data_IF_333084187097
#
_entry.id   IF_333084187097
#
_cell.length_a   1.000
_cell.length_b   1.000
_cell.length_c   1.000
_cell.angle_alpha   90.00
_cell.angle_beta   90.00
_cell.angle_gamma   90.00
#
_symmetry.space_group_name_H-M   'P 1'
#
loop_
_entity.id
_entity.type
_entity.pdbx_description
1 polymer ?
#
# COMPACT_ATOMS: atom_id res chain seq x y z
N UNK A 1 8.55 -50.95 -37.78
CA UNK A 1 8.19 -49.58 -36.27
C UNK A 1 8.26 -48.20 -36.58
N UNK A 2 7.08 -47.36 -37.03
CA UNK A 2 7.07 -46.05 -37.49
C UNK A 2 5.66 -45.52 -36.88
N UNK A 3 5.78 -44.68 -35.96
CA UNK A 3 5.18 -44.42 -35.30
C UNK A 3 4.20 -43.03 -35.88
N UNK A 4 2.74 -42.77 -36.23
CA UNK A 4 2.37 -42.23 -36.73
C UNK A 4 1.93 -40.79 -35.82
N UNK A 5 2.36 -39.67 -35.98
CA UNK A 5 2.17 -38.69 -34.89
C UNK A 5 0.57 -38.37 -36.20
N UNK A 6 -0.40 -37.77 -34.69
CA UNK A 6 -1.52 -37.33 -35.28
C UNK A 6 -1.24 -35.70 -35.66
N UNK A 7 -1.66 -35.41 -37.15
CA UNK A 7 -1.54 -34.21 -37.55
C UNK A 7 -2.46 -33.41 -36.90
N UNK A 8 -2.05 -31.97 -36.20
CA UNK A 8 -2.90 -31.09 -35.67
C UNK A 8 -3.58 -30.60 -36.93
N UNK A 9 -5.12 -30.48 -36.38
CA UNK A 9 -6.42 -30.07 -36.90
C UNK A 9 -5.73 -28.09 -37.57
N UNK A 10 -5.86 -28.26 -38.92
CA UNK A 10 -5.81 -26.62 -39.35
C UNK A 10 -6.60 -25.98 -38.42
N UNK A 11 -6.21 -24.47 -38.08
CA UNK A 11 -6.70 -23.45 -37.11
C UNK A 11 -7.96 -22.91 -37.71
N UNK A 12 -9.09 -22.80 -36.80
CA UNK A 12 -10.25 -22.07 -37.23
C UNK A 12 -10.30 -20.60 -37.79
N UNK A 13 -11.20 -20.56 -38.14
CA UNK A 13 -11.35 -18.48 -38.92
C UNK A 13 -10.70 -17.70 -37.42
N UNK A 14 -11.39 -17.82 -36.41
CA UNK A 14 -11.50 -17.06 -35.05
C UNK A 14 -9.61 -17.34 -34.54
N UNK A 15 -9.13 -18.96 -34.62
CA UNK A 15 -7.52 -19.03 -34.18
C UNK A 15 -6.66 -18.34 -35.25
N UNK A 16 -7.81 -18.09 -36.18
CA UNK A 16 -6.49 -17.34 -37.37
C UNK A 16 -6.26 -15.49 -37.30
N UNK A 17 -7.82 -15.60 -37.25
CA UNK A 17 -7.80 -14.13 -36.91
C UNK A 17 -7.27 -13.52 -35.14
N UNK A 18 -7.39 -14.57 -34.13
CA UNK A 18 -6.45 -13.84 -33.39
C UNK A 18 -5.13 -14.23 -33.26
N UNK A 19 -4.26 -14.89 -34.10
CA UNK A 19 -3.15 -14.67 -34.57
C UNK A 19 -2.35 -14.07 -35.38
N UNK A 20 -3.31 -13.33 -35.99
CA UNK A 20 -2.66 -11.80 -37.13
C UNK A 20 -3.56 -10.89 -36.00
N UNK A 21 -4.08 -10.39 -34.89
CA UNK A 21 -4.12 -9.53 -34.22
C UNK A 21 -3.49 -9.55 -33.16
N UNK A 22 -2.64 -10.47 -32.27
CA UNK A 22 -1.65 -10.13 -31.84
C UNK A 22 -0.79 -9.68 -32.03
N UNK A 23 0.27 -9.33 -32.91
CA UNK A 23 1.39 -8.27 -32.85
C UNK A 23 0.31 -7.10 -32.74
N UNK A 24 0.07 -6.55 -33.28
CA UNK A 24 -1.19 -5.35 -32.98
C UNK A 24 -1.62 -5.30 -31.37
N UNK A 25 -2.67 -6.20 -30.85
CA UNK A 25 -2.42 -6.05 -29.52
C UNK A 25 -1.60 -6.06 -28.43
N UNK A 26 -0.20 -6.50 -29.05
CA UNK A 26 1.16 -6.54 -28.38
C UNK A 26 1.51 -5.24 -28.18
N UNK A 27 1.95 -4.36 -29.33
CA UNK A 27 2.17 -3.39 -29.90
C UNK A 27 1.89 -2.05 -29.25
N UNK A 28 0.27 -2.26 -29.01
CA UNK A 28 -0.80 -1.39 -28.50
C UNK A 28 -0.44 -1.61 -26.81
N UNK A 29 -0.59 -2.52 -26.12
CA UNK A 29 0.08 -2.66 -24.88
C UNK A 29 1.54 -1.79 -24.69
N UNK A 30 2.30 -2.31 -25.53
CA UNK A 30 3.37 -1.75 -24.77
C UNK A 30 3.79 -0.13 -25.13
N UNK A 31 2.61 0.66 -26.42
CA UNK A 31 2.69 1.38 -26.37
C UNK A 31 2.15 1.74 -25.15
N UNK A 32 0.62 1.52 -24.55
CA UNK A 32 0.66 2.05 -23.57
C UNK A 32 1.15 2.31 -22.24
N UNK A 33 1.75 0.98 -22.32
CA UNK A 33 2.85 0.73 -21.27
C UNK A 33 4.07 2.08 -21.11
N UNK A 34 4.39 2.11 -22.81
CA UNK A 34 5.64 3.35 -22.65
C UNK A 34 4.69 5.19 -22.23
N UNK A 35 3.49 5.08 -22.42
CA UNK A 35 2.93 6.59 -21.69
C UNK A 35 2.69 6.34 -20.93
N UNK A 36 2.63 5.46 -20.16
CA UNK A 36 2.14 5.06 -18.66
C UNK A 36 3.42 5.54 -18.00
N UNK A 37 4.67 5.04 -18.22
CA UNK A 37 5.83 5.19 -17.84
C UNK A 37 6.39 7.01 -17.75
N UNK A 38 6.16 7.54 -18.90
CA UNK A 38 6.57 9.16 -19.50
C UNK A 38 5.30 9.55 -18.11
N UNK A 39 4.16 9.48 -18.20
CA UNK A 39 3.69 9.97 -17.38
C UNK A 39 3.82 10.09 -15.88
N UNK A 40 4.24 8.65 -15.36
CA UNK A 40 5.36 8.74 -14.12
C UNK A 40 5.95 9.39 -14.23
N UNK A 41 6.82 9.42 -14.56
CA UNK A 41 8.76 10.25 -14.63
C UNK A 41 8.40 11.38 -15.02
N UNK A 42 7.27 12.24 -15.32
CA UNK A 42 6.82 13.44 -15.33
C UNK A 42 6.46 13.97 -14.40
N UNK A 43 5.62 13.07 -13.57
CA UNK A 43 5.00 13.37 -12.30
C UNK A 43 5.76 13.31 -11.17
N UNK A 44 6.76 12.37 -11.17
CA UNK A 44 7.78 11.96 -10.23
C UNK A 44 8.57 13.16 -10.42
N UNK A 45 9.32 13.77 -11.54
CA UNK A 45 10.30 14.82 -11.78
C UNK A 45 10.57 16.03 -10.70
N UNK A 46 9.32 16.57 -10.55
CA UNK A 46 8.87 17.64 -9.64
C UNK A 46 9.23 17.46 -7.73
N UNK A 47 8.73 16.17 -7.76
CA UNK A 47 9.56 15.50 -6.51
C UNK A 47 10.46 15.22 -6.11
N UNK A 48 11.34 14.74 -7.27
CA UNK A 48 12.82 14.37 -7.14
C UNK A 48 13.39 15.73 -6.89
N UNK A 49 12.90 16.67 -7.70
CA UNK A 49 13.87 18.13 -7.35
C UNK A 49 13.80 18.73 -6.08
N UNK A 50 12.13 18.70 -5.40
CA UNK A 50 11.97 18.97 -4.07
C UNK A 50 12.82 18.13 -3.46
N UNK A 51 13.10 16.72 -3.15
CA UNK A 51 13.63 16.34 -2.25
C UNK A 51 15.18 16.00 -2.43
N UNK A 52 15.75 16.54 -3.76
CA UNK A 52 17.02 16.86 -3.71
C UNK A 52 17.27 18.07 -3.20
N UNK A 53 16.39 19.38 -3.15
CA UNK A 53 16.43 20.80 -2.95
C UNK A 53 16.73 20.39 -1.37
N UNK A 54 16.39 19.00 -0.14
CA UNK A 54 16.24 19.09 1.32
C UNK A 54 17.49 17.63 1.07
N UNK A 55 18.62 17.51 0.23
CA UNK A 55 19.59 16.70 -0.05
C UNK A 55 19.26 15.42 -0.24
N UNK A 56 18.15 15.38 -0.12
CA UNK A 56 17.85 13.58 -0.40
C UNK A 56 18.11 13.90 -2.19
N UNK A 57 19.31 12.68 -2.51
CA UNK A 57 19.19 12.52 -4.17
C UNK A 57 18.45 10.98 -3.98
N UNK A 58 17.63 10.38 -4.66
CA UNK A 58 17.22 9.38 -5.05
C UNK A 58 16.78 9.37 -6.71
N UNK A 59 16.51 8.32 -7.26
CA UNK A 59 16.12 8.00 -8.62
C UNK A 59 15.02 7.57 -9.08
N UNK A 60 14.29 7.39 -7.96
CA UNK A 60 12.96 7.00 -7.91
C UNK A 60 12.05 7.55 -6.47
N UNK A 61 10.63 7.88 -6.45
CA UNK A 61 9.90 7.94 -4.99
C UNK A 61 9.98 6.28 -4.08
N UNK A 62 10.03 5.39 -4.95
CA UNK A 62 9.99 4.24 -4.53
C UNK A 62 11.46 3.87 -3.89
N UNK A 63 12.39 3.97 -4.42
CA UNK A 63 13.99 4.05 -3.67
C UNK A 63 13.79 4.67 -2.04
N UNK A 64 12.78 5.72 -1.78
CA UNK A 64 12.41 6.01 -0.20
C UNK A 64 11.64 4.95 0.27
N UNK A 65 10.63 3.92 -0.15
CA UNK A 65 10.05 2.98 0.43
C UNK A 65 10.98 2.15 1.13
N UNK A 66 10.91 1.84 2.52
CA UNK A 66 11.88 0.90 3.69
C UNK A 66 13.15 1.85 3.49
N UNK A 67 13.62 3.47 3.15
CA UNK A 67 14.81 3.68 3.24
C UNK A 67 14.31 5.35 4.09
N UNK A 68 13.19 5.31 3.87
CA UNK A 68 12.79 6.86 4.43
C UNK A 68 13.16 7.27 6.01
N UNK A 69 13.11 5.99 6.55
CA UNK A 69 13.72 6.49 8.16
C UNK A 69 15.98 7.13 7.99
N UNK A 70 15.98 6.19 6.23
CA UNK A 70 17.70 7.47 6.99
C UNK A 70 17.72 8.79 6.19
N UNK A 71 16.05 9.00 5.47
CA UNK A 71 15.83 10.61 5.27
C UNK A 71 15.10 11.36 5.59
N UNK A 72 15.49 11.60 7.28
CA UNK A 72 14.39 12.42 7.77
C UNK A 72 13.76 13.66 7.19
N UNK A 73 14.78 14.26 6.33
CA UNK A 73 13.88 15.51 5.48
C UNK A 73 13.39 15.12 4.54
N UNK A 74 12.99 14.02 4.43
CA UNK A 74 12.59 13.74 2.69
C UNK A 74 10.84 13.88 3.22
N UNK A 75 10.71 13.45 4.75
CA UNK A 75 9.77 13.08 4.89
C UNK A 75 8.12 14.87 5.00
N UNK A 76 8.76 15.38 5.21
CA UNK A 76 8.00 16.97 5.01
C UNK A 76 7.39 17.01 3.71
N UNK A 77 8.49 16.53 2.69
CA UNK A 77 8.16 16.96 0.95
C UNK A 77 6.95 15.80 0.68
N UNK A 78 6.96 14.61 1.17
CA UNK A 78 6.45 13.76 0.87
C UNK A 78 5.25 13.59 1.40
N UNK A 79 5.05 13.66 2.63
CA UNK A 79 3.92 14.27 2.77
C UNK A 79 2.58 15.50 2.60
N UNK A 80 3.39 16.32 2.09
CA UNK A 80 2.67 17.38 1.44
C UNK A 80 3.11 17.33 0.11
N UNK A 81 3.17 16.36 -1.06
CA UNK A 81 2.85 15.63 -2.43
C UNK A 81 1.50 14.71 -1.89
N UNK A 82 1.69 14.13 -0.81
CA UNK A 82 0.67 12.89 -0.66
C UNK A 82 -0.22 14.03 -0.56
N UNK A 83 -0.13 14.90 0.19
CA UNK A 83 -1.83 15.71 0.10
C UNK A 83 -2.18 16.52 -0.61
N UNK A 84 -0.83 16.99 -1.18
CA UNK A 84 -1.47 17.69 -2.59
C UNK A 84 -2.33 17.05 -3.86
N UNK A 85 -2.08 15.25 -3.89
CA UNK A 85 -2.38 14.55 -4.93
C UNK A 85 -2.44 14.97 -6.22
N UNK A 86 -3.46 14.39 -6.94
CA UNK A 86 -3.04 14.28 -8.51
C UNK A 86 -2.01 13.16 -9.51
N UNK A 87 -1.55 12.49 -8.03
CA UNK A 87 -0.01 12.10 -9.13
C UNK A 87 -1.13 10.75 -9.41
N UNK A 88 -0.47 9.84 -10.82
CA UNK A 88 -0.86 8.48 -11.16
C UNK A 88 -0.42 7.80 -9.80
N UNK A 89 -1.58 6.45 -9.76
CA UNK A 89 -1.74 5.76 -8.71
C UNK A 89 -0.45 5.05 -8.33
N UNK A 90 0.67 4.58 -9.32
CA UNK A 90 1.58 4.06 -8.42
C UNK A 90 2.79 5.00 -7.76
N UNK A 91 2.44 6.28 -8.20
CA UNK A 91 3.22 7.32 -7.31
C UNK A 91 2.21 7.70 -6.01
N UNK A 92 1.42 7.60 -5.91
CA UNK A 92 0.41 7.86 -4.54
C UNK A 92 0.88 7.23 -3.56
N UNK A 93 0.96 5.77 -4.17
CA UNK A 93 1.04 4.81 -3.56
C UNK A 93 2.62 4.56 -3.12
N UNK A 94 3.06 5.06 -3.83
CA UNK A 94 4.60 4.99 -3.48
C UNK A 94 5.15 6.25 -2.06
N UNK A 95 4.30 7.32 -2.51
CA UNK A 95 4.65 8.60 -1.86
C UNK A 95 3.49 7.71 0.09
N UNK A 96 2.80 7.17 0.00
CA UNK A 96 2.22 7.00 1.27
C UNK A 96 2.99 5.67 1.69
N UNK A 97 3.69 4.95 1.10
CA UNK A 97 4.68 3.57 1.58
C UNK A 97 5.70 4.45 2.03
N UNK A 98 6.10 5.19 1.67
CA UNK A 98 7.52 6.33 1.99
C UNK A 98 7.15 6.52 3.30
N UNK A 99 6.00 6.85 3.61
CA UNK A 99 5.77 7.67 5.07
C UNK A 99 5.54 6.02 6.01
N UNK A 100 5.98 5.09 5.42
CA UNK A 100 5.75 4.09 5.85
C UNK A 100 6.56 3.16 7.15
N UNK A 101 7.36 4.36 8.09
CA UNK A 101 8.23 4.57 8.78
C UNK A 101 7.91 5.32 10.10
N UNK A 102 8.66 4.81 11.42
CA UNK A 102 8.26 5.43 12.86
C UNK A 102 8.57 7.07 12.36
N UNK A 103 9.14 7.47 12.05
CA UNK A 103 9.45 9.17 11.69
C UNK A 103 8.16 9.78 11.24
N UNK A 104 7.42 8.56 10.78
CA UNK A 104 6.25 9.74 10.26
C UNK A 104 4.80 10.28 11.29
N UNK A 105 5.41 9.58 12.34
CA UNK A 105 4.82 9.53 13.64
C UNK A 105 4.13 11.43 13.55
N UNK A 106 4.91 12.40 13.43
CA UNK A 106 3.95 13.70 13.31
C UNK A 106 3.20 14.47 12.43
N UNK A 107 3.12 13.24 11.47
CA UNK A 107 2.39 13.90 10.68
C UNK A 107 0.72 12.59 10.68
N UNK A 108 0.69 12.24 11.65
CA UNK A 108 -0.53 11.00 11.86
C UNK A 108 -1.93 11.81 11.96
N UNK A 109 -2.02 12.78 12.33
CA UNK A 109 -3.53 13.72 12.02
C UNK A 109 -3.63 13.57 11.14
N UNK A 110 -2.61 13.98 9.86
CA UNK A 110 -2.60 14.48 8.51
C UNK A 110 -2.99 13.19 7.95
N UNK A 111 -2.52 12.20 8.20
CA UNK A 111 -2.50 10.43 7.27
C UNK A 111 -3.87 10.24 8.09
N UNK A 112 -4.52 10.26 8.85
CA UNK A 112 -5.64 9.94 9.15
C UNK A 112 -6.43 10.66 8.96
N UNK A 113 -6.35 11.92 7.93
CA UNK A 113 -7.46 12.85 7.74
C UNK A 113 -7.27 12.39 6.28
N UNK A 114 -6.03 11.71 5.50
CA UNK A 114 -5.93 10.74 4.19
C UNK A 114 -6.95 9.45 3.95
N UNK A 115 -6.83 8.96 5.24
CA UNK A 115 -7.29 7.80 5.30
C UNK A 115 -8.79 7.27 5.00
N UNK A 116 -9.35 8.53 6.05
CA UNK A 116 -10.69 9.04 6.26
C UNK A 116 -11.50 9.28 5.18
N UNK A 117 -10.75 9.99 4.11
CA UNK A 117 -11.24 10.32 2.61
C UNK A 117 -10.08 10.47 1.81
N UNK A 118 -9.61 9.11 1.32
CA UNK A 118 -9.15 8.80 0.27
C UNK A 118 -9.78 9.19 -0.79
N UNK A 119 -8.50 9.79 -1.52
CA UNK A 119 -9.14 9.98 -3.13
C UNK A 119 -8.97 9.00 -4.05
N UNK A 120 -8.22 7.84 -3.99
CA UNK A 120 -7.80 6.52 -4.86
C UNK A 120 -7.34 5.44 -4.16
N UNK A 121 -7.67 4.29 -4.36
CA UNK A 121 -7.44 2.87 -3.49
C UNK A 121 -6.00 2.77 -2.97
N UNK A 122 -5.31 3.55 -4.50
CA UNK A 122 -3.58 3.62 -3.97
C UNK A 122 -3.28 4.47 -2.86
N UNK A 123 -4.00 5.29 -2.83
CA UNK A 123 -3.70 6.92 -1.57
C UNK A 123 -4.51 5.48 -0.45
N UNK A 124 -5.16 5.17 -0.25
CA UNK A 124 -5.86 4.39 0.94
C UNK A 124 -4.82 3.51 1.41
N UNK A 125 -4.34 2.82 0.67
CA UNK A 125 -3.17 1.88 0.30
C UNK A 125 -1.64 2.38 0.76
N UNK A 126 -1.37 3.31 0.40
CA UNK A 126 -0.35 3.52 1.07
C UNK A 126 -0.49 4.45 2.66
N UNK A 127 -1.39 5.20 2.74
CA UNK A 127 -1.44 5.92 4.08
C UNK A 127 -2.15 4.73 5.28
N UNK A 128 -2.31 3.64 4.40
CA UNK A 128 -2.79 2.68 5.82
C UNK A 128 -0.97 1.80 6.21
N UNK A 129 0.05 1.88 5.56
CA UNK A 129 1.08 1.29 5.38
C UNK A 129 1.87 2.67 6.65
N UNK A 130 1.18 3.90 6.11
CA UNK A 130 2.19 5.03 7.17
C UNK A 130 1.22 4.90 8.47
N UNK A 131 0.24 4.91 8.51
CA UNK A 131 -0.78 4.89 10.00
C UNK A 131 -0.09 3.28 10.76
N UNK A 132 0.22 2.10 9.73
CA UNK A 132 0.66 1.25 10.87
C UNK A 132 1.84 1.20 11.10
N UNK A 133 2.82 1.60 10.45
CA UNK A 133 4.71 1.69 10.27
C UNK A 133 4.49 3.20 11.70
N UNK A 134 3.99 4.22 11.72
CA UNK A 134 3.81 5.30 12.56
C UNK A 134 2.87 5.31 14.00
N UNK A 135 2.10 4.17 13.81
CA UNK A 135 1.69 3.58 15.54
C UNK A 135 2.23 3.74 16.77
N UNK A 136 1.47 4.27 17.53
CA UNK A 136 2.39 4.18 18.85
C UNK A 136 1.23 3.91 20.06
N UNK A 137 1.65 3.77 21.43
CA UNK A 137 0.87 3.68 22.34
C UNK A 137 -0.28 4.58 22.45
N UNK A 138 0.28 5.91 22.82
CA UNK A 138 -0.36 7.06 22.55
C UNK A 138 -1.74 7.44 21.33
N UNK A 139 -1.43 6.43 20.53
CA UNK A 139 -2.82 6.45 19.41
C UNK A 139 -3.54 5.09 19.51
N UNK A 140 -3.01 4.26 20.86
CA UNK A 140 -3.90 2.72 20.74
C UNK A 140 -5.52 3.09 20.29
N UNK A 141 -6.43 4.04 21.55
CA UNK A 141 -7.55 4.41 21.18
C UNK A 141 -8.01 4.84 19.91
N UNK A 142 -7.11 5.39 19.43
CA UNK A 142 -7.75 5.72 18.05
C UNK A 142 -7.58 4.59 16.70
N UNK A 143 -6.73 3.78 17.05
CA UNK A 143 -6.66 2.79 16.21
C UNK A 143 -7.68 1.77 16.58
N UNK A 144 -8.13 2.05 17.75
CA UNK A 144 -9.52 1.24 18.16
C UNK A 144 -10.60 1.61 17.44
N UNK A 145 -10.77 3.17 17.81
CA UNK A 145 -11.81 3.70 16.83
C UNK A 145 -11.76 3.35 15.59
N UNK A 146 -11.05 3.44 15.09
CA UNK A 146 -10.57 3.05 13.16
C UNK A 146 -10.96 1.35 12.92
N UNK A 147 -10.69 0.72 13.66
CA UNK A 147 -11.12 -0.52 13.28
C UNK A 147 -12.52 -0.60 13.81
N UNK A 148 -13.05 0.07 14.67
CA UNK A 148 -14.86 -0.03 15.06
C UNK A 148 -15.77 0.70 14.08
N UNK A 149 -15.04 1.07 13.08
CA UNK A 149 -15.77 1.89 12.28
C UNK A 149 -15.84 1.61 10.87
N UNK A 150 -17.06 1.38 10.40
CA UNK A 150 -17.22 0.37 9.55
C UNK A 150 -17.01 0.96 7.96
N UNK A 151 -17.51 1.71 8.04
CA UNK A 151 -17.38 3.16 6.70
C UNK A 151 -16.16 2.89 6.49
N UNK A 152 -14.97 2.33 7.09
CA UNK A 152 -13.62 2.28 6.32
C UNK A 152 -13.60 0.89 5.77
N UNK A 153 -14.32 0.07 5.85
CA UNK A 153 -14.43 -1.21 4.90
C UNK A 153 -13.36 -2.17 5.22
N UNK A 154 -12.82 -3.41 4.51
CA UNK A 154 -12.05 -4.21 5.27
C UNK A 154 -10.17 -3.61 5.56
N UNK A 155 -9.75 -2.42 4.66
CA UNK A 155 -8.60 -1.73 5.27
C UNK A 155 -8.41 -1.57 6.71
N UNK A 156 -9.38 -1.32 7.52
CA UNK A 156 -9.44 -1.61 8.85
C UNK A 156 -8.94 -2.39 9.70
N UNK A 157 -8.67 -3.62 8.91
CA UNK A 157 -7.91 -4.82 9.66
C UNK A 157 -6.56 -4.72 9.94
N UNK A 158 -5.83 -4.12 9.16
CA UNK A 158 -4.77 -3.53 8.80
C UNK A 158 -4.54 -3.48 10.68
N UNK A 159 -5.07 -2.40 11.62
CA UNK A 159 -4.78 -1.46 12.54
C UNK A 159 -5.11 -2.94 13.69
N UNK A 160 -5.32 -3.95 13.36
CA UNK A 160 -5.21 -5.46 14.48
C UNK A 160 -3.68 -5.40 14.94
N UNK A 161 -2.86 -5.94 14.07
CA UNK A 161 -1.31 -5.61 14.63
C UNK A 161 -0.96 -4.74 15.53
N UNK A 162 -1.24 -3.52 14.82
CA UNK A 162 -0.46 -2.04 15.73
C UNK A 162 -1.36 -1.87 16.95
N UNK A 163 -2.62 -2.55 17.09
CA UNK A 163 -3.20 -2.63 18.65
C UNK A 163 -2.88 -3.61 19.56
N UNK A 164 -2.70 -4.43 18.99
CA UNK A 164 -1.58 -5.54 19.73
C UNK A 164 -0.13 -5.30 20.42
N UNK A 165 0.67 -4.58 19.29
CA UNK A 165 1.96 -4.03 19.82
C UNK A 165 1.69 -3.11 20.60
N UNK A 166 1.06 -2.29 20.37
CA UNK A 166 0.96 -0.78 21.49
C UNK A 166 -0.05 -0.50 22.34
N UNK A 167 -1.07 -1.72 22.43
CA UNK A 167 -2.59 -1.37 23.43
C UNK A 167 -2.38 -2.31 24.43
N UNK A 168 -1.03 -2.88 24.74
CA UNK A 168 -0.80 -4.31 26.32
C UNK A 168 -1.68 -4.70 26.51
N UNK A 169 -2.21 -4.67 27.55
CA UNK A 169 -3.39 -6.05 27.74
C UNK A 169 -4.83 -5.41 27.10
N UNK A 170 -5.12 -4.22 27.50
CA UNK A 170 -6.46 -3.09 26.95
C UNK A 170 -6.38 -3.68 25.24
N UNK A 171 -5.54 -3.27 24.77
CA UNK A 171 -5.39 -3.79 22.79
C UNK A 171 -5.76 -5.22 22.78
N UNK A 172 -4.81 -6.40 23.11
CA UNK A 172 -5.02 -7.27 23.21
C UNK A 172 -6.34 -7.99 24.07
N UNK A 173 -7.02 -7.53 24.99
CA UNK A 173 -8.65 -7.52 25.32
C UNK A 173 -9.84 -7.14 24.09
N UNK A 174 -9.58 -6.11 23.43
CA UNK A 174 -10.54 -5.14 22.52
C UNK A 174 -10.30 -6.34 20.84
N UNK A 175 -8.81 -6.78 21.09
CA UNK A 175 -8.86 -7.52 19.56
C UNK A 175 -9.25 -8.85 19.86
N UNK A 176 -9.50 -9.61 21.69
CA UNK A 176 -10.17 -10.92 21.55
C UNK A 176 -11.39 -10.60 21.32
N UNK A 177 -11.64 -9.41 21.46
CA UNK A 177 -13.22 -9.42 21.55
C UNK A 177 -13.90 -9.53 20.22
N UNK A 178 -13.07 -9.45 19.22
CA UNK A 178 -13.20 -9.31 17.42
C UNK A 178 -13.49 -10.72 17.39
N UNK A 179 -13.26 -12.00 17.94
CA UNK A 179 -12.73 -13.19 17.01
C UNK A 179 -14.05 -14.06 16.76
N UNK A 180 -15.09 -13.09 16.60
CA UNK A 180 -16.50 -13.57 16.40
C UNK A 180 -16.66 -12.50 15.81
N UNK A 181 -16.31 -11.62 15.18
CA UNK A 181 -16.70 -10.10 13.81
C UNK A 181 -16.73 -11.05 12.73
N UNK A 182 -17.84 -10.80 11.62
CA UNK A 182 -17.13 -11.37 10.56
C UNK A 182 -17.05 -11.12 10.02
N UNK A 183 -16.64 -9.57 9.88
CA UNK A 183 -15.71 -9.13 8.73
C UNK A 183 -13.88 -9.07 9.64
N UNK A 184 -13.96 -9.18 11.28
CA UNK A 184 -12.87 -8.91 11.34
C UNK A 184 -11.88 -10.39 12.43
N UNK A 185 -13.18 -11.56 12.51
CA UNK A 185 -12.42 -12.40 13.04
C UNK A 185 -11.69 -13.19 12.64
N UNK A 186 -11.41 -13.44 11.37
CA UNK A 186 -9.86 -14.07 10.77
C UNK A 186 -8.82 -13.65 11.19
N UNK A 187 -8.32 -12.06 10.81
CA UNK A 187 -7.47 -11.59 11.28
C UNK A 187 -7.22 -11.42 12.40
N UNK A 188 -8.18 -11.09 13.41
CA UNK A 188 -7.85 -11.45 14.60
C UNK A 188 -7.57 -12.19 15.49
N UNK A 189 -8.19 -13.58 15.28
CA UNK A 189 -7.19 -14.54 15.35
C UNK A 189 -5.95 -15.08 14.82
N UNK A 190 -5.55 -15.01 13.75
CA UNK A 190 -4.30 -15.14 12.95
C UNK A 190 -3.18 -14.09 13.59
N UNK A 191 -3.49 -12.65 14.09
CA UNK A 191 -2.45 -11.31 14.94
C UNK A 191 -2.10 -11.92 16.31
N UNK A 192 -3.75 -12.71 16.91
CA UNK A 192 -3.01 -13.33 18.36
C UNK A 192 -2.65 -14.36 18.18
N UNK A 193 -2.70 -15.57 17.27
CA UNK A 193 -1.60 -16.89 17.21
C UNK A 193 -0.15 -15.89 17.10
N UNK A 194 -0.05 -15.14 16.10
CA UNK A 194 0.99 -14.44 15.57
C UNK A 194 1.55 -14.02 16.88
N UNK A 195 0.93 -13.51 17.85
CA UNK A 195 1.30 -12.95 19.41
C UNK A 195 1.10 -13.50 20.21
N UNK A 196 1.64 -14.23 21.22
CA UNK A 196 1.45 -15.31 21.70
C UNK A 196 1.18 -14.24 23.24
N UNK A 197 0.89 -14.65 24.40
CA UNK A 197 1.09 -13.68 25.94
C UNK A 197 2.54 -14.23 26.19
N UNK A 198 3.36 -12.84 26.29
CA UNK A 198 4.75 -13.29 27.13
C UNK A 198 4.06 -13.39 28.94
N UNK A 199 4.37 -14.92 29.10
CA UNK A 199 4.19 -15.60 30.65
C UNK A 199 5.29 -14.32 30.96
N UNK A 200 4.87 -14.02 32.17
CA UNK A 200 5.87 -13.11 33.28
C UNK A 200 6.40 -13.87 33.62
N UNK A 201 7.63 -13.76 33.59
CA UNK A 201 9.41 -14.07 33.88
C UNK A 201 9.08 -14.20 35.62
#
# INVERSE_FOLDING_TARGET
MSKDRPKRPPLSPAELLAKHDAPRREAERAAAKTAEVRAWRAAEATILAELKAVDVAVDSVWDLVGAAESYPNALPVVIEHLERGGYPDEITEALGRALGVRRAAPYWDRLVALYRNPRTAAERTGVVVALTASASAERVEELIAMVQDRSLGTSRTAFIAPILDHGARGGRRFVESLRDDPDLGEEAAAQLSKRPLRRPR
#
